data_IF_234957935988
#
_entry.id   IF_234957935988
#
_cell.length_a   1.000
_cell.length_b   1.000
_cell.length_c   1.000
_cell.angle_alpha   90.00
_cell.angle_beta   90.00
_cell.angle_gamma   90.00
#
_symmetry.space_group_name_H-M   'P 1'
#
loop_
_entity.id
_entity.type
_entity.pdbx_description
1 polymer ?
#
# COMPACT_ATOMS: atom_id res chain seq x y z
N UNK A 1 15.32 -6.81 -8.45
CA UNK A 1 13.94 -7.45 -8.60
C UNK A 1 13.65 -6.37 -10.06
N UNK A 2 14.45 -6.83 -10.90
CA UNK A 2 14.20 -5.62 -12.15
C UNK A 2 12.68 -6.01 -12.48
N UNK A 3 11.42 -4.92 -12.32
CA UNK A 3 10.43 -4.77 -13.27
C UNK A 3 9.21 -4.84 -12.34
N UNK A 4 9.26 -4.58 -11.46
CA UNK A 4 8.11 -4.00 -10.45
C UNK A 4 7.90 -2.45 -11.04
N UNK A 5 6.38 -2.57 -11.25
CA UNK A 5 6.11 -1.42 -11.96
C UNK A 5 5.72 -0.63 -10.49
N UNK A 6 5.10 0.73 -10.60
CA UNK A 6 4.88 1.48 -9.35
C UNK A 6 3.44 1.21 -9.61
N UNK A 7 2.65 1.10 -8.45
CA UNK A 7 1.32 0.32 -8.01
C UNK A 7 1.03 1.95 -7.19
N UNK A 8 -0.18 2.35 -7.27
CA UNK A 8 -1.23 2.97 -6.57
C UNK A 8 -2.31 2.79 -6.27
N UNK A 9 -3.14 2.11 -4.65
CA UNK A 9 -4.40 2.14 -4.38
C UNK A 9 -4.79 3.49 -3.98
N UNK A 10 -6.12 3.34 -4.54
CA UNK A 10 -6.74 5.03 -4.77
C UNK A 10 -7.76 5.15 -4.66
N UNK A 11 -8.69 6.05 -4.51
CA UNK A 11 -10.12 6.49 -4.46
C UNK A 11 -10.63 6.57 -5.86
N UNK A 12 -11.36 6.41 -6.81
CA UNK A 12 -11.48 6.43 -7.94
C UNK A 12 -11.76 8.20 -8.85
N UNK A 13 -11.99 8.67 -7.61
CA UNK A 13 -12.45 10.31 -7.56
C UNK A 13 -11.14 10.68 -7.67
N UNK A 14 -10.31 10.21 -7.24
CA UNK A 14 -8.67 11.10 -6.65
C UNK A 14 -8.18 10.76 -8.19
N UNK A 15 -8.32 9.63 -8.42
CA UNK A 15 -7.66 9.33 -9.65
C UNK A 15 -8.22 9.88 -11.02
N UNK A 16 -9.66 10.18 -10.66
CA UNK A 16 -10.10 10.36 -12.26
C UNK A 16 -9.62 12.21 -12.21
N UNK A 17 -9.58 13.14 -11.26
CA UNK A 17 -9.47 14.51 -10.93
C UNK A 17 -7.93 14.62 -11.58
N UNK A 18 -6.90 13.89 -11.43
CA UNK A 18 -5.51 13.65 -12.21
C UNK A 18 -5.96 12.92 -13.06
N UNK A 19 -6.34 12.10 -14.00
CA UNK A 19 -6.48 11.69 -15.11
C UNK A 19 -7.77 11.55 -15.52
N UNK A 20 -8.40 12.76 -15.96
CA UNK A 20 -9.94 13.31 -16.62
C UNK A 20 -10.42 12.32 -17.95
N UNK A 21 -9.05 12.13 -18.93
CA UNK A 21 -9.50 11.05 -19.99
C UNK A 21 -9.18 9.45 -19.33
N UNK A 22 -9.52 9.16 -18.11
CA UNK A 22 -9.39 7.74 -18.15
C UNK A 22 -10.15 7.39 -18.80
N UNK A 23 -10.58 6.13 -19.14
CA UNK A 23 -11.46 5.37 -19.37
C UNK A 23 -12.12 3.58 -18.49
N UNK A 24 -12.54 3.43 -17.62
CA UNK A 24 -12.82 2.09 -17.64
C UNK A 24 -14.29 1.24 -18.28
N UNK A 25 -13.75 0.23 -17.88
CA UNK A 25 -14.81 -1.38 -18.22
C UNK A 25 -16.25 -0.75 -18.01
N UNK A 26 -17.43 -0.74 -18.52
CA UNK A 26 -18.90 -1.02 -18.20
C UNK A 26 -18.94 -1.83 -17.92
N UNK A 27 -20.21 -1.88 -16.09
CA UNK A 27 -20.28 -2.74 -15.86
C UNK A 27 -21.70 -3.58 -16.92
N UNK A 28 -22.22 -2.72 -18.00
CA UNK A 28 -23.13 -3.27 -18.92
C UNK A 28 -22.24 -5.25 -19.42
N UNK A 29 -22.11 -6.30 -18.52
CA UNK A 29 -21.66 -6.44 -18.98
C UNK A 29 -22.37 -7.98 -19.57
N UNK A 30 -23.22 -7.86 -19.15
CA UNK A 30 -24.55 -9.31 -19.78
C UNK A 30 -24.69 -10.15 -18.75
N UNK A 31 -23.93 -10.21 -17.81
CA UNK A 31 -24.08 -11.13 -16.35
C UNK A 31 -25.01 -10.27 -15.07
N UNK A 32 -25.51 -10.66 -14.46
CA UNK A 32 -26.35 -10.47 -12.92
C UNK A 32 -24.67 -10.58 -12.06
N UNK A 33 -23.75 -9.66 -11.75
CA UNK A 33 -23.04 -9.60 -11.28
C UNK A 33 -23.21 -8.30 -9.90
N UNK A 34 -23.23 -7.86 -9.12
CA UNK A 34 -23.19 -6.62 -8.50
C UNK A 34 -21.25 -6.48 -7.70
N UNK A 35 -21.00 -5.48 -9.01
CA UNK A 35 -19.51 -5.02 -8.21
C UNK A 35 -19.67 -3.93 -7.25
N UNK A 36 -20.43 -3.83 -7.24
CA UNK A 36 -20.12 -2.41 -5.42
C UNK A 36 -20.18 -3.40 -4.60
N UNK A 37 -20.38 -4.17 -4.18
CA UNK A 37 -20.33 -5.49 -3.13
C UNK A 37 -19.12 -6.07 -3.30
N UNK A 38 -18.57 -6.10 -2.20
CA UNK A 38 -16.62 -6.77 -1.73
C UNK A 38 -17.23 -8.15 -1.43
N UNK A 39 -16.52 -9.14 -1.98
CA UNK A 39 -17.05 -10.04 -1.03
C UNK A 39 -16.39 -10.49 -0.36
N UNK A 40 -15.59 -10.27 0.32
CA UNK A 40 -14.44 -10.63 1.27
C UNK A 40 -14.56 -9.27 2.48
N UNK A 41 -15.99 -8.92 2.52
CA UNK A 41 -16.15 -8.17 4.23
C UNK A 41 -15.98 -8.33 5.35
N UNK A 42 -15.98 -9.82 5.25
CA UNK A 42 -16.09 -10.14 6.71
C UNK A 42 -14.58 -10.97 6.84
N UNK A 43 -13.85 -11.15 5.43
CA UNK A 43 -12.53 -11.53 6.08
C UNK A 43 -12.03 -10.15 6.27
N UNK A 44 -12.18 -8.74 6.24
CA UNK A 44 -11.64 -7.52 6.30
C UNK A 44 -11.83 -7.49 7.55
N UNK A 45 -12.57 -7.51 7.98
CA UNK A 45 -13.07 -7.16 9.09
C UNK A 45 -12.77 -8.21 10.75
N UNK A 46 -11.98 -8.77 10.52
CA UNK A 46 -10.73 -10.08 11.49
C UNK A 46 -9.49 -9.94 11.04
N UNK A 47 -9.07 -10.52 12.14
CA UNK A 47 -7.05 -10.47 11.79
C UNK A 47 -7.19 -11.87 11.56
N UNK A 48 -7.72 -12.86 11.29
CA UNK A 48 -7.44 -13.85 10.74
C UNK A 48 -7.54 -14.13 9.22
N UNK A 49 -6.39 -14.82 9.07
CA UNK A 49 -6.10 -15.20 7.87
C UNK A 49 -6.81 -16.32 7.44
N UNK A 50 -6.66 -16.47 5.60
CA UNK A 50 -7.80 -17.16 5.15
C UNK A 50 -6.57 -18.35 4.99
N UNK A 51 -5.36 -18.17 4.78
CA UNK A 51 -4.38 -19.46 4.66
C UNK A 51 -3.26 -19.22 5.52
N UNK A 52 -2.58 -20.02 6.12
CA UNK A 52 -1.27 -19.56 7.05
C UNK A 52 0.00 -19.42 6.46
N UNK A 53 0.81 -18.55 6.89
CA UNK A 53 1.39 -17.65 6.75
C UNK A 53 2.70 -17.29 7.43
N UNK A 54 4.09 -17.58 7.31
CA UNK A 54 5.40 -17.00 8.48
C UNK A 54 4.34 -15.71 9.09
N UNK A 55 4.44 -15.64 10.52
CA UNK A 55 3.99 -13.95 10.73
C UNK A 55 4.76 -13.56 11.82
N UNK A 56 4.54 -12.26 11.88
CA UNK A 56 5.48 -11.58 12.87
C UNK A 56 4.33 -10.78 13.91
N UNK A 57 4.49 -10.48 14.76
CA UNK A 57 3.74 -9.26 15.83
C UNK A 57 4.21 -8.14 15.80
N UNK A 58 5.16 -7.67 15.04
CA UNK A 58 5.61 -6.13 15.01
C UNK A 58 4.70 -5.75 14.70
N UNK A 59 3.25 -6.00 13.72
CA UNK A 59 2.39 -4.97 13.52
C UNK A 59 1.11 -5.86 12.97
N UNK A 60 -0.44 -5.53 13.33
CA UNK A 60 -1.36 -6.64 13.20
C UNK A 60 -0.83 -7.02 11.82
N UNK A 61 -1.99 -8.21 11.70
CA UNK A 61 -1.72 -8.83 10.58
C UNK A 61 -2.02 -8.71 9.33
N UNK A 62 -3.22 -7.94 9.35
CA UNK A 62 -4.26 -6.93 8.15
C UNK A 62 -4.05 -5.66 8.11
N UNK A 63 -2.42 -4.82 8.84
CA UNK A 63 -1.98 -3.87 8.71
C UNK A 63 -1.54 -3.33 7.22
N UNK A 64 -2.38 -2.14 7.00
CA UNK A 64 -1.73 -1.74 5.43
C UNK A 64 -0.45 -1.30 5.59
N UNK A 65 0.53 -1.95 4.70
CA UNK A 65 1.96 -1.26 4.35
C UNK A 65 2.37 -1.02 3.29
N UNK A 66 2.87 0.04 3.01
CA UNK A 66 3.64 0.27 1.61
C UNK A 66 5.60 0.10 1.99
N UNK A 67 5.55 -1.02 1.25
CA UNK A 67 6.68 -1.83 1.04
C UNK A 67 7.54 -0.78 -0.12
N UNK A 68 9.14 -0.63 -0.01
CA UNK A 68 9.79 -0.05 -0.72
C UNK A 68 11.11 -0.62 -0.16
N UNK A 69 11.58 -0.63 -1.70
CA UNK A 69 13.03 -1.46 -2.17
C UNK A 69 13.92 -0.01 -2.71
N UNK A 70 15.42 -0.51 -2.03
CA UNK A 70 15.96 -0.56 -2.73
C UNK A 70 17.61 -1.42 -3.05
N UNK A 71 18.27 -1.02 -3.76
CA UNK A 71 19.71 -2.04 -3.55
C UNK A 71 20.14 -3.18 -2.26
N UNK A 72 19.81 -2.19 -1.43
CA UNK A 72 20.09 -3.04 -0.05
C UNK A 72 19.38 -3.06 0.94
N UNK A 73 18.08 -2.47 1.27
CA UNK A 73 17.47 -1.63 2.19
C UNK A 73 16.10 -2.02 1.29
N UNK A 74 15.53 -3.01 2.17
CA UNK A 74 13.99 -3.07 2.17
C UNK A 74 13.13 -2.57 3.68
N UNK A 75 11.80 -1.33 3.04
CA UNK A 75 11.37 -1.24 4.33
C UNK A 75 9.92 -0.91 4.62
N UNK A 76 8.86 -1.19 5.16
CA UNK A 76 7.64 -0.84 5.71
C UNK A 76 7.41 -0.19 6.21
N UNK A 77 6.32 0.69 5.28
CA UNK A 77 5.91 1.92 6.26
C UNK A 77 4.20 1.83 6.38
N UNK A 78 4.08 1.32 7.65
CA UNK A 78 2.56 1.05 8.04
C UNK A 78 1.91 2.17 7.98
N UNK A 79 0.45 2.20 7.40
CA UNK A 79 -0.35 3.07 7.29
C UNK A 79 -0.60 3.92 8.31
N UNK A 80 -0.70 3.30 9.66
CA UNK A 80 -0.99 3.92 11.01
C UNK A 80 0.08 4.93 11.16
N UNK A 81 0.82 5.05 10.81
CA UNK A 81 1.66 6.02 11.22
C UNK A 81 1.65 7.62 10.23
N UNK A 82 0.80 7.39 9.63
CA UNK A 82 -0.06 8.63 8.75
C UNK A 82 -1.75 8.73 8.88
N UNK A 83 -1.81 10.17 9.51
CA UNK A 83 -2.91 10.64 9.87
C UNK A 83 -3.40 11.80 8.55
N UNK A 84 -4.27 12.37 8.78
CA UNK A 84 -4.97 13.85 7.87
C UNK A 84 -4.13 15.38 8.85
N UNK A 85 -4.10 14.60 9.86
CA UNK A 85 -3.01 16.37 10.42
C UNK A 85 -1.10 15.47 10.38
N UNK A 86 -1.22 14.69 10.22
CA UNK A 86 0.22 14.28 9.62
C UNK A 86 0.39 13.84 8.05
N UNK A 87 0.00 13.90 7.14
CA UNK A 87 -0.35 13.29 5.79
C UNK A 87 0.58 13.12 5.11
N UNK A 88 2.43 14.13 5.16
CA UNK A 88 3.01 13.74 4.43
C UNK A 88 4.04 13.17 5.29
N UNK A 89 5.08 12.40 4.78
CA UNK A 89 6.15 11.59 5.30
C UNK A 89 7.29 11.61 4.45
N UNK A 90 8.80 12.43 4.73
CA UNK A 90 9.89 12.48 4.13
C UNK A 90 10.79 11.76 5.04
N UNK A 91 11.21 10.82 3.76
CA UNK A 91 12.32 9.69 4.22
C UNK A 91 13.65 9.79 3.08
N UNK A 92 14.50 8.91 4.04
CA UNK A 92 15.79 8.71 2.81
C UNK A 92 15.98 7.10 3.02
N UNK A 93 15.88 6.48 1.76
CA UNK A 93 16.12 5.04 1.56
C UNK A 93 17.31 5.03 1.11
N UNK A 94 19.08 4.55 1.77
CA UNK A 94 20.14 4.66 1.25
C UNK A 94 20.75 6.10 0.67
N UNK A 95 20.75 6.55 1.53
CA UNK A 95 20.68 8.01 0.86
C UNK A 95 19.57 8.69 -0.06
N UNK A 96 18.78 8.31 -0.74
CA UNK A 96 18.10 8.77 -1.94
C UNK A 96 16.44 9.13 -1.69
N UNK A 97 15.99 10.23 -1.60
CA UNK A 97 14.83 10.99 -1.33
C UNK A 97 13.63 10.12 -1.82
N UNK A 98 12.45 10.32 -0.67
CA UNK A 98 11.29 9.85 -0.86
C UNK A 98 10.42 10.61 0.00
N UNK A 99 9.10 10.85 -0.87
CA UNK A 99 8.06 11.63 -0.24
C UNK A 99 6.85 10.44 -0.44
N UNK A 100 6.33 10.34 0.67
CA UNK A 100 5.14 9.62 0.89
C UNK A 100 3.46 10.51 1.29
N UNK A 101 2.83 10.35 0.70
CA UNK A 101 1.61 10.97 1.18
C UNK A 101 0.38 9.85 1.19
N UNK A 102 -0.09 10.22 2.33
CA UNK A 102 -1.73 9.62 3.19
C UNK A 102 -2.85 9.78 1.88
N UNK A 103 -3.44 9.43 1.65
CA UNK A 103 -4.55 9.54 0.85
C UNK A 103 -5.82 9.38 1.85
N UNK A 104 -6.56 10.44 2.52
CA UNK A 104 -7.79 9.65 3.54
C UNK A 104 -8.73 9.17 2.98
N UNK A 105 -9.36 9.40 1.70
CA UNK A 105 -10.28 9.15 1.16
C UNK A 105 -10.19 7.58 0.52
N UNK A 106 -8.83 7.08 0.26
CA UNK A 106 -8.52 5.71 -0.32
C UNK A 106 -7.72 5.17 0.81
N UNK A 107 -7.67 5.54 2.15
CA UNK A 107 -7.08 5.11 3.59
C UNK A 107 -5.98 3.98 2.81
N UNK A 108 -4.92 4.62 2.00
CA UNK A 108 -3.90 4.08 1.68
C UNK A 108 -2.37 5.49 1.56
N UNK A 109 -1.45 4.93 1.07
CA UNK A 109 -0.28 5.46 0.56
C UNK A 109 -0.34 5.89 -0.48
N UNK A 110 0.78 7.01 -0.58
CA UNK A 110 0.82 7.37 -2.09
C UNK A 110 2.28 7.84 -2.58
N UNK A 111 3.41 7.08 -3.52
CA UNK A 111 4.79 7.85 -3.54
C UNK A 111 4.22 9.19 -4.50
N UNK A 112 4.80 10.11 -3.85
CA UNK A 112 4.36 11.29 -4.63
C UNK A 112 6.17 12.07 -5.46
N UNK A 113 7.08 11.69 -4.70
CA UNK A 113 8.33 12.02 -4.92
C UNK A 113 9.33 10.71 -5.08
N UNK A 114 9.87 10.19 -6.07
CA UNK A 114 11.23 9.18 -5.30
C UNK A 114 12.23 9.26 -6.30
N UNK A 115 13.21 8.90 -5.75
CA UNK A 115 14.45 8.40 -7.05
C UNK A 115 13.87 6.97 -7.63
N UNK A 116 14.47 6.97 -9.04
CA UNK A 116 14.17 6.39 -10.05
C UNK A 116 14.42 4.75 -9.77
N UNK A 117 15.69 4.82 -8.83
CA UNK A 117 16.25 3.08 -8.58
C UNK A 117 15.59 2.98 -7.56
N UNK A 118 14.33 3.64 -6.59
CA UNK A 118 13.39 2.82 -5.69
C UNK A 118 12.13 1.96 -6.58
N UNK A 119 11.83 1.01 -5.82
CA UNK A 119 10.29 0.23 -6.27
C UNK A 119 9.56 0.26 -5.04
N UNK A 120 8.33 0.10 -5.18
CA UNK A 120 7.51 0.18 -4.37
C UNK A 120 6.30 -1.14 -4.57
N UNK A 121 5.48 -1.24 -3.42
CA UNK A 121 4.38 -1.86 -3.50
C UNK A 121 3.66 -1.84 -1.98
N UNK A 122 1.94 -1.73 -2.39
CA UNK A 122 1.41 -1.51 -1.24
C UNK A 122 0.85 -3.08 -0.86
N UNK A 123 0.96 -3.32 0.15
CA UNK A 123 0.33 -4.90 0.54
C UNK A 123 0.18 -4.91 2.23
N UNK A 124 -0.68 -5.87 2.65
CA UNK A 124 -1.16 -6.14 3.88
C UNK A 124 0.10 -6.87 4.64
N UNK A 125 0.67 -6.26 5.71
CA UNK A 125 1.89 -7.04 6.59
C UNK A 125 2.18 -8.33 6.76
N UNK A 126 0.95 -9.26 6.68
CA UNK A 126 1.09 -10.23 6.80
C UNK A 126 1.26 -11.03 5.71
N UNK A 127 1.17 -10.67 4.13
CA UNK A 127 2.15 -11.48 3.17
C UNK A 127 2.85 -10.52 2.92
N UNK A 128 3.06 -8.60 3.31
CA UNK A 128 4.51 -8.50 3.09
C UNK A 128 5.35 -9.30 3.51
N UNK A 129 5.66 -9.54 5.06
CA UNK A 129 6.82 -10.09 6.02
C UNK A 129 7.02 -11.81 5.89
N UNK A 130 5.72 -12.50 5.25
CA UNK A 130 5.90 -13.75 4.66
C UNK A 130 7.17 -14.10 3.37
N UNK A 131 6.84 -12.95 2.24
CA UNK A 131 7.78 -12.70 1.26
C UNK A 131 9.20 -11.94 1.71
N UNK A 132 9.41 -11.28 2.70
CA UNK A 132 10.72 -9.56 3.19
C UNK A 132 10.64 -10.23 5.04
N UNK A 133 10.86 -11.66 5.42
CA UNK A 133 10.87 -11.41 6.90
C UNK A 133 11.92 -10.36 7.73
N UNK A 134 13.09 -9.86 6.78
CA UNK A 134 14.13 -9.27 7.45
C UNK A 134 13.85 -7.82 7.12
N UNK A 135 12.52 -7.06 6.64
CA UNK A 135 12.21 -6.09 6.10
C UNK A 135 12.36 -5.13 7.52
N UNK A 136 12.78 -3.85 7.22
CA UNK A 136 12.99 -2.59 8.09
C UNK A 136 11.42 -2.91 8.25
N UNK A 137 10.95 -1.49 9.58
CA UNK A 137 9.78 -1.19 9.70
C UNK A 137 10.15 0.11 9.71
N UNK A 138 9.61 1.30 9.52
CA UNK A 138 9.44 2.51 9.04
C UNK A 138 9.17 2.60 10.84
N UNK A 139 9.51 3.41 12.30
CA UNK A 139 9.39 4.07 13.19
C UNK A 139 9.64 5.42 13.10
N UNK A 140 8.27 6.50 13.26
CA UNK A 140 8.12 6.97 13.58
C UNK A 140 8.94 7.42 14.81
N UNK A 141 10.13 7.52 15.02
CA UNK A 141 10.44 8.28 16.43
C UNK A 141 9.28 9.44 17.07
N UNK A 142 9.22 8.88 18.27
CA UNK A 142 8.04 9.36 19.37
C UNK A 142 8.41 10.94 19.49
#
# INVERSE_FOLDING_TARGET
MDGLLPLELTAWSSWLSRYPSTEVLSNETGYRRNYERTPYQEYMRTERLMFPVPSSNRLPAKEPVLGVFSNSTLRAYPLSDFSAEKPILEDRIDGKPLRIEFLPSARSLRIVEADQSLSWIYSFWFSWYAMHPDTEIYASQP
#
